data_IF_038125380373
#
_entry.id   IF_038125380373
#
_cell.length_a   1.000
_cell.length_b   1.000
_cell.length_c   1.000
_cell.angle_alpha   90.00
_cell.angle_beta   90.00
_cell.angle_gamma   90.00
#
_symmetry.space_group_name_H-M   'P 1'
#
loop_
_entity.id
_entity.type
_entity.pdbx_description
1 polymer ?
#
# COMPACT_ATOMS: atom_id res chain seq x y z
N UNK A 1 -3.00 -39.62 -6.25
CA UNK A 1 -3.46 -39.82 -5.30
C UNK A 1 -4.42 -39.52 -4.68
N UNK A 2 -5.38 -39.63 -4.54
CA UNK A 2 -7.43 -39.23 -4.80
C UNK A 2 -7.32 -38.57 -3.32
N UNK A 3 -6.74 -38.77 -2.04
CA UNK A 3 -7.34 -38.87 -0.95
C UNK A 3 -6.31 -37.65 -0.63
N UNK A 4 -4.90 -36.57 -1.59
CA UNK A 4 -4.45 -35.65 -0.72
C UNK A 4 -5.81 -34.40 -1.08
N UNK A 5 -5.36 -33.54 0.00
CA UNK A 5 -6.13 -32.32 -0.05
C UNK A 5 -6.16 -31.45 -0.78
N UNK A 6 -7.22 -31.15 -2.17
CA UNK A 6 -6.47 -29.83 -3.08
C UNK A 6 -6.28 -28.78 -2.76
N UNK A 7 -4.67 -28.66 -3.81
CA UNK A 7 -4.35 -27.50 -2.87
C UNK A 7 -4.79 -25.96 -3.59
N UNK A 8 -4.77 -25.19 -2.92
CA UNK A 8 -5.44 -23.73 -3.15
C UNK A 8 -5.02 -23.16 -4.72
N UNK A 9 -3.82 -23.29 -4.83
CA UNK A 9 -2.81 -23.34 -6.30
C UNK A 9 -3.39 -23.77 -7.54
N UNK A 10 -3.91 -25.45 -7.11
CA UNK A 10 -4.38 -26.33 -8.16
C UNK A 10 -6.01 -26.33 -8.72
N UNK A 11 -6.80 -25.05 -7.90
CA UNK A 11 -7.82 -24.97 -8.39
C UNK A 11 -8.21 -24.71 -9.73
N UNK A 12 -9.24 -25.21 -10.82
CA UNK A 12 -9.42 -24.97 -12.06
C UNK A 12 -10.66 -25.24 -12.42
N UNK A 13 -11.66 -25.28 -11.82
CA UNK A 13 -13.08 -25.41 -12.52
C UNK A 13 -13.83 -25.61 -10.91
N UNK A 14 -15.46 -25.01 -11.12
CA UNK A 14 -16.17 -25.04 -9.77
C UNK A 14 -16.08 -25.77 -9.15
N UNK A 15 -16.07 -27.10 -9.64
CA UNK A 15 -16.32 -28.00 -8.54
C UNK A 15 -14.76 -28.25 -7.51
N UNK A 16 -13.55 -28.22 -8.03
CA UNK A 16 -12.21 -27.85 -7.28
C UNK A 16 -12.48 -26.75 -6.34
N UNK A 17 -13.00 -25.63 -5.99
CA UNK A 17 -13.76 -24.41 -5.37
C UNK A 17 -14.49 -25.52 -4.32
N UNK A 18 -16.08 -25.69 -4.71
CA UNK A 18 -16.50 -26.52 -3.60
C UNK A 18 -15.60 -27.15 -2.56
N UNK A 19 -15.31 -28.30 -3.38
CA UNK A 19 -14.40 -29.85 -3.07
C UNK A 19 -13.59 -28.94 -1.51
N UNK A 20 -12.57 -28.20 -2.15
CA UNK A 20 -11.52 -27.59 -1.55
C UNK A 20 -12.03 -26.64 -0.77
N UNK A 21 -13.63 -26.15 -0.68
CA UNK A 21 -14.27 -25.39 0.58
C UNK A 21 -14.58 -26.39 1.66
N UNK A 22 -15.28 -27.29 1.16
CA UNK A 22 -15.49 -27.76 1.87
C UNK A 22 -14.56 -28.95 2.90
N UNK A 23 -13.57 -29.57 2.25
CA UNK A 23 -12.44 -30.36 2.73
C UNK A 23 -11.27 -29.78 3.30
N UNK A 24 -10.82 -28.32 2.91
CA UNK A 24 -9.57 -27.56 3.41
C UNK A 24 -10.17 -26.37 3.68
N UNK A 25 -10.74 -25.73 3.28
CA UNK A 25 -10.83 -24.16 3.75
C UNK A 25 -11.86 -24.10 4.95
N UNK A 26 -13.21 -24.62 5.19
CA UNK A 26 -13.89 -24.57 6.57
C UNK A 26 -13.29 -25.25 7.55
N UNK A 27 -13.11 -26.48 7.79
CA UNK A 27 -12.25 -27.12 8.46
C UNK A 27 -10.85 -26.58 8.93
N UNK A 28 -9.99 -25.51 8.32
CA UNK A 28 -9.13 -24.73 8.47
C UNK A 28 -9.62 -23.82 9.14
N UNK A 29 -10.65 -22.82 9.12
CA UNK A 29 -11.23 -21.68 9.61
C UNK A 29 -12.44 -21.90 10.27
N UNK A 30 -13.34 -23.01 10.43
CA UNK A 30 -14.18 -23.08 11.75
C UNK A 30 -13.64 -24.17 12.47
N UNK A 31 -12.44 -24.12 12.88
CA UNK A 31 -12.27 -24.92 13.80
C UNK A 31 -12.66 -25.03 15.29
N UNK A 32 -13.34 -25.86 15.67
CA UNK A 32 -13.71 -26.12 16.95
C UNK A 32 -13.67 -27.62 17.63
N UNK A 33 -12.66 -28.10 17.54
CA UNK A 33 -11.65 -28.91 18.19
C UNK A 33 -10.80 -29.01 18.22
N UNK A 34 -9.41 -30.09 18.97
CA UNK A 34 -8.49 -29.85 19.14
C UNK A 34 -7.64 -30.77 18.45
N UNK A 35 -6.63 -31.06 18.07
CA UNK A 35 -5.55 -31.97 17.54
C UNK A 35 -5.87 -33.66 18.02
N UNK A 36 -6.82 -33.69 19.29
CA UNK A 36 -7.13 -35.25 19.79
C UNK A 36 -8.42 -35.09 19.45
N UNK A 37 -9.28 -34.26 19.11
CA UNK A 37 -10.73 -34.10 18.59
C UNK A 37 -11.06 -33.92 19.84
N UNK A 38 -10.59 -33.39 21.33
CA UNK A 38 -11.37 -32.76 22.26
C UNK A 38 -12.15 -32.01 21.61
N UNK A 39 -13.11 -30.83 22.40
CA UNK A 39 -13.76 -29.75 21.96
C UNK A 39 -13.14 -28.46 22.53
N UNK A 40 -12.77 -27.90 21.70
CA UNK A 40 -12.38 -26.10 22.07
C UNK A 40 -13.71 -25.19 23.10
N UNK A 41 -12.42 -24.89 23.82
CA UNK A 41 -14.10 -23.64 24.37
C UNK A 41 -14.06 -22.71 23.60
N UNK A 42 -15.53 -22.29 23.36
CA UNK A 42 -15.66 -20.81 22.60
C UNK A 42 -14.85 -19.52 22.12
N UNK A 43 -14.45 -19.16 23.36
CA UNK A 43 -13.19 -18.17 22.70
C UNK A 43 -12.08 -18.77 22.43
N UNK A 44 -11.93 -19.88 21.98
CA UNK A 44 -10.83 -20.38 20.87
C UNK A 44 -11.45 -21.00 19.78
N UNK A 45 -12.60 -20.73 19.41
CA UNK A 45 -13.07 -21.55 18.20
C UNK A 45 -12.55 -20.20 16.77
N UNK A 46 -12.69 -20.94 15.37
CA UNK A 46 -12.19 -20.12 14.57
C UNK A 46 -10.42 -19.72 15.23
N UNK A 47 -9.62 -20.33 15.39
CA UNK A 47 -8.15 -20.12 15.66
C UNK A 47 -7.11 -20.88 14.04
N UNK A 48 -6.82 -19.60 13.72
CA UNK A 48 -6.05 -20.47 12.19
C UNK A 48 -4.69 -20.22 12.89
N UNK A 49 -3.78 -21.30 13.07
CA UNK A 49 -2.38 -21.50 12.95
C UNK A 49 -2.12 -21.21 14.69
N UNK A 50 -3.18 -21.43 15.76
CA UNK A 50 -2.90 -20.98 17.29
C UNK A 50 -3.23 -20.29 18.05
N UNK A 51 -2.58 -19.13 16.66
CA UNK A 51 -2.67 -17.61 17.46
C UNK A 51 -3.59 -16.53 16.65
N UNK A 52 -3.98 -16.80 15.30
CA UNK A 52 -4.79 -16.10 14.81
C UNK A 52 -6.43 -16.37 15.13
N UNK A 53 -7.15 -15.15 15.71
CA UNK A 53 -8.19 -15.54 15.87
C UNK A 53 -9.56 -15.04 14.72
N UNK A 54 -10.60 -15.69 13.62
CA UNK A 54 -11.30 -14.70 12.95
C UNK A 54 -12.02 -13.71 13.73
N UNK A 55 -12.41 -12.97 12.85
CA UNK A 55 -12.61 -11.42 13.70
C UNK A 55 -14.40 -11.71 13.01
N UNK A 56 -15.09 -12.63 13.65
CA UNK A 56 -16.28 -12.05 13.90
C UNK A 56 -17.22 -12.76 12.59
N UNK A 57 -16.13 -13.08 11.20
CA UNK A 57 -16.62 -14.33 10.09
C UNK A 57 -16.30 -14.11 9.33
N UNK A 58 -16.37 -15.09 8.13
CA UNK A 58 -15.27 -14.90 6.81
C UNK A 58 -17.21 -13.91 5.51
N UNK A 59 -16.45 -13.02 5.04
CA UNK A 59 -17.28 -12.56 4.11
C UNK A 59 -16.55 -13.07 2.66
N UNK A 60 -18.34 -13.73 1.96
CA UNK A 60 -17.67 -13.94 0.60
C UNK A 60 -18.93 -13.04 -0.37
N UNK A 61 -17.96 -12.89 -0.90
CA UNK A 61 -18.72 -11.32 -2.29
C UNK A 61 -18.37 -12.55 -3.32
N UNK A 62 -19.42 -12.37 -4.32
CA UNK A 62 -19.16 -13.59 -5.95
C UNK A 62 -19.67 -11.86 -6.94
N UNK A 63 -19.21 -11.89 -7.47
CA UNK A 63 -19.75 -10.83 -9.09
C UNK A 63 -20.16 -12.18 -10.50
N UNK A 64 -21.33 -11.95 -10.85
CA UNK A 64 -21.78 -12.14 -11.56
C UNK A 64 -22.42 -11.55 -12.97
N UNK A 65 -21.79 -12.23 -13.81
CA UNK A 65 -22.14 -11.17 -15.48
C UNK A 65 -23.82 -11.57 -15.86
N UNK A 66 -24.11 -10.34 -16.04
CA UNK A 66 -25.84 -10.57 -17.00
C UNK A 66 -25.67 -11.19 -18.27
N UNK A 67 -26.56 -11.72 -18.48
CA UNK A 67 -26.86 -12.87 -19.75
C UNK A 67 -27.40 -11.96 -20.85
N UNK A 68 -26.32 -12.10 -21.72
CA UNK A 68 -26.95 -11.62 -22.94
C UNK A 68 -26.78 -12.25 -24.68
N UNK A 69 -27.62 -11.78 -25.61
CA UNK A 69 -27.49 -12.43 -26.88
C UNK A 69 -26.18 -12.21 -27.99
N UNK A 70 -25.85 -13.71 -28.01
CA UNK A 70 -24.48 -13.79 -28.48
C UNK A 70 -24.36 -12.99 -29.71
N UNK A 71 -23.49 -12.10 -30.18
CA UNK A 71 -22.83 -11.38 -31.27
C UNK A 71 -22.37 -12.32 -32.08
N UNK A 72 -22.85 -13.41 -32.49
CA UNK A 72 -22.24 -14.87 -32.88
C UNK A 72 -23.74 -15.23 -34.22
N UNK A 73 -22.91 -15.44 -35.07
CA UNK A 73 -23.94 -16.54 -36.43
C UNK A 73 -24.82 -17.22 -35.68
N UNK A 74 -26.30 -17.26 -36.67
CA UNK A 74 -27.43 -18.06 -35.90
C UNK A 74 -27.20 -19.10 -35.51
N UNK A 75 -26.71 -19.97 -36.51
CA UNK A 75 -26.31 -21.33 -35.80
C UNK A 75 -25.34 -21.65 -34.34
N UNK A 76 -24.83 -20.80 -34.50
CA UNK A 76 -23.98 -20.71 -33.56
C UNK A 76 -24.91 -20.55 -31.82
N UNK A 77 -25.84 -19.32 -32.27
CA UNK A 77 -27.01 -19.11 -31.28
C UNK A 77 -27.68 -19.91 -30.53
N UNK A 78 -28.10 -21.06 -31.42
CA UNK A 78 -29.14 -22.44 -31.46
C UNK A 78 -28.24 -23.64 -31.07
N UNK A 79 -27.01 -23.06 -30.83
CA UNK A 79 -26.04 -24.06 -30.31
C UNK A 79 -25.24 -23.84 -28.62
N UNK A 80 -25.17 -22.70 -28.95
CA UNK A 80 -24.57 -22.13 -27.37
C UNK A 80 -25.11 -21.22 -26.91
N UNK A 81 -26.73 -21.09 -27.15
CA UNK A 81 -27.28 -20.33 -26.38
C UNK A 81 -27.08 -18.82 -26.17
N UNK A 82 -27.16 -18.10 -24.85
CA UNK A 82 -26.37 -17.13 -24.82
C UNK A 82 -25.32 -16.23 -23.79
N UNK A 83 -24.64 -15.63 -24.05
CA UNK A 83 -23.36 -15.04 -23.82
C UNK A 83 -23.66 -14.40 -22.66
N UNK A 84 -22.29 -14.11 -21.82
CA UNK A 84 -21.93 -13.77 -20.53
C UNK A 84 -21.67 -12.39 -20.76
N UNK A 85 -21.73 -10.61 -20.46
CA UNK A 85 -21.53 -9.57 -20.39
C UNK A 85 -20.35 -9.13 -19.23
N UNK A 86 -19.02 -8.98 -19.80
CA UNK A 86 -17.97 -8.74 -18.46
C UNK A 86 -17.98 -7.56 -17.89
N UNK A 87 -18.82 -6.49 -18.37
CA UNK A 87 -18.68 -5.19 -18.18
C UNK A 87 -20.41 -4.81 -17.30
N UNK A 88 -20.97 -5.72 -17.68
CA UNK A 88 -22.44 -5.72 -17.08
C UNK A 88 -22.42 -6.70 -15.73
N UNK A 89 -22.38 -6.26 -14.45
CA UNK A 89 -22.32 -7.19 -13.30
C UNK A 89 -23.23 -6.42 -12.28
N UNK A 90 -23.68 -8.13 -11.59
CA UNK A 90 -24.38 -7.96 -10.36
C UNK A 90 -23.39 -8.12 -9.55
N UNK A 91 -23.04 -7.64 -8.49
CA UNK A 91 -21.96 -8.46 -7.25
C UNK A 91 -23.55 -9.27 -6.06
N UNK A 92 -23.32 -9.65 -5.03
CA UNK A 92 -23.83 -10.44 -3.91
C UNK A 92 -22.68 -10.33 -3.09
N UNK A 93 -23.79 -10.44 -1.53
CA UNK A 93 -22.40 -10.96 -0.53
C UNK A 93 -22.99 -11.69 0.58
N UNK A 94 -22.47 -12.18 1.64
CA UNK A 94 -22.19 -13.26 2.54
C UNK A 94 -21.62 -13.59 3.69
N UNK A 95 -21.65 -13.34 4.68
CA UNK A 95 -21.39 -13.58 6.16
C UNK A 95 -21.59 -14.90 6.47
N UNK A 96 -20.47 -15.43 6.97
CA UNK A 96 -20.11 -16.75 7.54
C UNK A 96 -19.69 -16.76 8.71
N UNK A 97 -20.72 -15.89 10.18
CA UNK A 97 -20.14 -16.20 11.27
C UNK A 97 -19.00 -17.03 12.11
N UNK A 98 -17.70 -16.33 13.25
CA UNK A 98 -17.29 -16.73 13.74
C UNK A 98 -17.23 -18.26 14.58
N UNK A 99 -18.42 -17.72 15.09
CA UNK A 99 -19.35 -18.78 16.09
C UNK A 99 -19.99 -20.09 15.16
N UNK A 100 -19.86 -20.34 13.63
CA UNK A 100 -20.01 -21.49 13.35
C UNK A 100 -19.48 -22.57 13.34
N UNK A 101 -19.98 -23.75 13.71
CA UNK A 101 -19.42 -24.77 13.86
C UNK A 101 -18.72 -25.36 12.17
N UNK A 102 -17.91 -26.80 12.02
CA UNK A 102 -17.81 -26.91 10.29
C UNK A 102 -18.68 -27.58 9.87
N UNK A 103 -19.75 -28.02 10.53
CA UNK A 103 -20.65 -29.05 10.31
C UNK A 103 -21.90 -28.05 9.33
N UNK A 104 -22.23 -26.78 10.24
CA UNK A 104 -23.03 -25.66 10.22
C UNK A 104 -23.22 -24.54 8.72
N UNK A 105 -21.09 -24.32 8.63
CA UNK A 105 -20.48 -23.56 7.48
C UNK A 105 -20.83 -24.55 5.82
N UNK A 106 -20.76 -26.15 6.14
CA UNK A 106 -20.94 -26.98 5.07
C UNK A 106 -22.40 -26.77 4.69
N UNK A 107 -23.03 -26.83 5.62
CA UNK A 107 -24.77 -26.58 5.31
C UNK A 107 -24.96 -25.65 5.03
N UNK A 108 -24.12 -24.46 5.39
CA UNK A 108 -24.81 -23.19 4.78
C UNK A 108 -24.34 -22.92 2.94
N UNK A 109 -23.09 -23.73 2.74
CA UNK A 109 -22.34 -23.50 1.10
C UNK A 109 -23.46 -24.44 0.52
N UNK A 110 -24.09 -25.61 1.08
CA UNK A 110 -24.71 -26.43 0.12
C UNK A 110 -26.26 -26.17 0.14
N UNK A 111 -26.73 -25.16 1.18
CA UNK A 111 -28.38 -24.79 1.10
C UNK A 111 -28.08 -23.76 0.16
N UNK A 112 -27.00 -22.96 -0.32
CA UNK A 112 -26.77 -22.24 -1.10
C UNK A 112 -26.58 -22.40 -2.84
N UNK A 113 -26.55 -23.56 -3.01
CA UNK A 113 -27.31 -24.50 -4.23
C UNK A 113 -26.19 -23.62 -5.57
N UNK A 114 -26.64 -22.91 -6.44
CA UNK A 114 -25.70 -22.96 -7.78
C UNK A 114 -25.13 -21.68 -7.72
N UNK A 115 -25.02 -20.96 -6.81
CA UNK A 115 -24.64 -19.88 -6.44
C UNK A 115 -23.22 -19.59 -7.09
N UNK A 116 -22.33 -20.63 -7.23
CA UNK A 116 -21.02 -20.52 -8.30
C UNK A 116 -21.67 -21.18 -9.47
N UNK A 117 -21.37 -20.64 -10.64
CA UNK A 117 -22.20 -20.91 -12.00
C UNK A 117 -21.29 -20.42 -12.84
N UNK A 118 -21.91 -20.95 -14.07
CA UNK A 118 -20.83 -20.17 -15.30
C UNK A 118 -20.87 -18.82 -15.62
N UNK A 119 -22.06 -17.81 -14.99
CA UNK A 119 -22.12 -16.68 -15.19
C UNK A 119 -20.90 -15.59 -14.45
N UNK A 120 -20.31 -16.70 -12.91
CA UNK A 120 -19.88 -15.95 -12.12
C UNK A 120 -18.12 -15.71 -12.76
N UNK A 121 -17.99 -14.14 -12.44
CA UNK A 121 -16.61 -13.39 -12.74
C UNK A 121 -15.66 -13.85 -11.92
N UNK A 122 -15.93 -13.42 -10.69
CA UNK A 122 -15.48 -13.48 -9.84
C UNK A 122 -15.83 -13.97 -8.24
N UNK A 123 -15.16 -14.80 -7.33
CA UNK A 123 -14.90 -14.81 -6.12
C UNK A 123 -14.18 -14.20 -5.00
N UNK A 124 -14.90 -13.60 -4.36
CA UNK A 124 -13.72 -13.08 -3.16
C UNK A 124 -14.20 -13.51 -2.01
N UNK A 125 -13.14 -14.48 -0.68
CA UNK A 125 -13.37 -14.39 0.25
C UNK A 125 -12.21 -13.64 1.35
N UNK A 126 -13.07 -13.33 2.36
CA UNK A 126 -12.01 -12.63 2.95
C UNK A 126 -12.28 -12.83 4.50
N UNK A 127 -11.22 -12.91 5.01
CA UNK A 127 -10.70 -13.65 6.89
C UNK A 127 -9.98 -12.65 7.22
N UNK A 128 -10.56 -12.24 7.84
CA UNK A 128 -10.05 -11.14 9.35
C UNK A 128 -9.68 -11.77 10.08
N UNK A 129 -8.35 -11.97 10.71
CA UNK A 129 -7.66 -12.54 11.90
C UNK A 129 -7.16 -11.63 12.19
N UNK A 130 -7.33 -11.62 14.49
CA UNK A 130 -6.54 -10.70 15.05
C UNK A 130 -5.62 -11.82 15.99
N UNK A 131 -3.76 -11.62 15.32
CA UNK A 131 -3.15 -12.17 16.10
C UNK A 131 -3.78 -11.71 17.89
N UNK A 132 -3.40 -13.05 18.60
CA UNK A 132 -3.10 -12.92 20.36
C UNK A 132 -2.30 -12.79 20.95
N UNK A 133 -0.90 -12.98 20.00
CA UNK A 133 0.50 -12.68 20.50
C UNK A 133 1.38 -11.23 19.92
N UNK A 134 0.82 -10.79 18.89
CA UNK A 134 1.52 -9.59 18.75
C UNK A 134 0.21 -8.64 18.32
N UNK A 135 0.06 -7.41 18.68
CA UNK A 135 -1.10 -6.05 18.69
C UNK A 135 -1.27 -5.48 16.97
N UNK A 136 -1.37 -6.78 16.61
CA UNK A 136 -2.18 -6.66 15.00
C UNK A 136 -3.25 -7.72 14.44
N UNK A 137 -3.99 -6.99 13.26
CA UNK A 137 -4.98 -7.63 12.17
C UNK A 137 -4.42 -8.04 11.42
N UNK A 138 -4.84 -8.94 10.79
CA UNK A 138 -4.28 -9.52 9.33
C UNK A 138 -5.74 -9.80 8.87
N UNK A 139 -6.00 -8.98 7.37
CA UNK A 139 -6.74 -9.26 7.00
C UNK A 139 -6.46 -10.21 5.32
N UNK A 140 -6.82 -11.62 5.15
CA UNK A 140 -6.24 -12.42 4.01
C UNK A 140 -7.87 -12.20 3.41
N UNK A 141 -7.73 -11.87 1.47
CA UNK A 141 -8.26 -12.04 0.64
C UNK A 141 -7.72 -13.05 0.08
N UNK A 142 -9.01 -13.93 -0.34
CA UNK A 142 -8.52 -15.18 -1.49
C UNK A 142 -9.78 -15.07 -2.83
N UNK A 143 -8.91 -14.75 -3.79
CA UNK A 143 -9.95 -14.26 -4.91
C UNK A 143 -9.32 -15.52 -6.06
N UNK A 144 -10.62 -15.87 -6.63
CA UNK A 144 -10.73 -16.62 -7.66
C UNK A 144 -11.24 -15.66 -8.95
N UNK A 145 -10.47 -15.80 -9.94
CA UNK A 145 -10.37 -14.55 -11.04
C UNK A 145 -10.81 -15.66 -12.37
N UNK A 146 -12.36 -15.53 -12.75
CA UNK A 146 -13.01 -16.93 -13.75
C UNK A 146 -13.01 -16.15 -14.86
N UNK A 147 -11.90 -16.50 -16.09
CA UNK A 147 -11.42 -16.24 -17.38
C UNK A 147 -12.63 -16.68 -18.61
N UNK A 148 -12.89 -15.91 -19.26
CA UNK A 148 -13.72 -16.16 -20.34
C UNK A 148 -13.72 -17.65 -21.09
N UNK A 149 -12.36 -17.96 -21.39
CA UNK A 149 -12.09 -19.47 -21.44
C UNK A 149 -12.13 -21.09 -20.75
N UNK A 150 -13.32 -20.42 -19.33
CA UNK A 150 -13.75 -21.57 -18.54
C UNK A 150 -12.63 -21.59 -17.44
N UNK A 151 -10.99 -21.03 -17.58
CA UNK A 151 -10.37 -21.25 -16.70
C UNK A 151 -10.47 -20.36 -15.50
N UNK A 152 -10.49 -20.69 -14.32
CA UNK A 152 -10.22 -20.06 -12.94
C UNK A 152 -8.73 -20.01 -12.68
N UNK A 153 -8.40 -18.81 -12.34
CA UNK A 153 -6.84 -18.52 -11.86
C UNK A 153 -7.14 -17.97 -10.16
N UNK A 154 -7.03 -19.04 -9.18
CA UNK A 154 -6.81 -18.51 -8.13
C UNK A 154 -5.56 -17.44 -7.75
N UNK A 155 -5.93 -16.63 -6.69
CA UNK A 155 -4.64 -15.84 -6.18
C UNK A 155 -4.68 -15.64 -4.97
N UNK A 156 -4.07 -14.73 -3.92
CA UNK A 156 -4.28 -14.55 -2.31
C UNK A 156 -3.79 -13.06 -2.74
N UNK A 157 -4.23 -11.88 -1.53
CA UNK A 157 -3.50 -11.30 -0.53
C UNK A 157 -3.84 -10.88 0.94
N UNK A 158 -2.69 -10.79 1.63
CA UNK A 158 -2.67 -10.60 3.00
C UNK A 158 -2.03 -9.33 3.62
N UNK A 159 -2.89 -8.34 3.97
CA UNK A 159 -2.73 -7.24 4.13
C UNK A 159 -2.85 -7.44 6.10
N UNK A 160 -1.51 -6.75 6.43
CA UNK A 160 -1.11 -6.50 8.31
C UNK A 160 -1.65 -5.21 8.50
N UNK A 161 -2.32 -5.20 9.72
CA UNK A 161 -2.20 -3.44 10.04
C UNK A 161 -1.59 -3.92 12.06
N UNK A 162 -1.73 -2.92 12.51
CA UNK A 162 -1.48 -2.58 13.75
C UNK A 162 -2.98 -2.62 14.29
N UNK A 163 -3.76 -3.20 15.25
CA UNK A 163 -4.43 -3.02 16.03
C UNK A 163 -4.64 -2.36 16.79
N UNK A 164 -3.55 -1.40 17.60
CA UNK A 164 -3.18 -0.72 18.44
C UNK A 164 -2.22 0.48 17.73
N UNK A 165 -2.79 1.80 17.48
CA UNK A 165 -2.13 2.82 16.98
C UNK A 165 -1.40 3.27 18.12
N UNK A 166 -1.77 3.11 19.45
CA UNK A 166 -1.04 4.39 20.49
C UNK A 166 -0.74 3.32 21.61
N UNK A 167 -0.03 2.03 21.51
CA UNK A 167 0.49 0.75 22.29
C UNK A 167 1.38 1.59 23.46
N UNK A 168 1.75 2.66 23.67
CA UNK A 168 2.23 3.64 24.58
C UNK A 168 1.67 4.98 25.01
N UNK A 169 1.50 5.00 26.36
CA UNK A 169 1.34 6.57 26.67
C UNK A 169 1.99 7.27 26.27
N UNK A 170 2.92 7.28 25.91
CA UNK A 170 4.17 7.93 25.22
C UNK A 170 3.84 8.40 23.83
N UNK A 171 2.99 7.95 22.91
CA UNK A 171 2.13 8.03 21.95
C UNK A 171 1.18 9.76 21.73
N UNK A 172 0.58 9.00 22.96
CA UNK A 172 -0.37 10.25 23.66
C UNK A 172 0.03 11.79 24.09
N UNK A 173 1.00 11.74 24.66
CA UNK A 173 1.84 12.13 25.36
C UNK A 173 2.71 13.56 23.86
N UNK A 174 3.23 12.67 23.09
CA UNK A 174 3.52 13.23 21.91
C UNK A 174 2.52 13.94 21.11
N UNK A 175 1.32 13.51 20.74
CA UNK A 175 0.38 14.37 20.14
C UNK A 175 -0.51 15.26 21.30
N UNK A 176 -0.51 15.08 22.39
CA UNK A 176 -0.77 16.26 23.29
C UNK A 176 0.63 17.69 23.20
N UNK A 177 1.61 17.22 22.91
CA UNK A 177 2.70 18.31 23.12
C UNK A 177 2.66 18.76 21.51
N UNK A 178 2.20 18.14 20.39
CA UNK A 178 1.67 18.41 19.29
C UNK A 178 0.59 19.49 19.22
N UNK A 179 -0.31 19.35 19.69
CA UNK A 179 -1.69 20.16 19.53
C UNK A 179 -1.89 21.42 20.96
N UNK A 180 -0.44 21.18 21.90
CA UNK A 180 -0.26 22.04 22.82
C UNK A 180 0.90 23.28 21.81
N UNK A 181 1.42 22.96 20.72
CA UNK A 181 2.74 22.99 19.97
C UNK A 181 1.94 24.32 18.93
N UNK A 182 1.45 23.11 18.23
CA UNK A 182 0.53 24.56 17.14
C UNK A 182 -1.10 24.93 17.60
N UNK A 183 -1.49 24.51 18.61
CA UNK A 183 -2.67 25.80 19.35
C UNK A 183 -2.51 26.57 19.43
N UNK A 184 -1.33 27.88 20.27
CA UNK A 184 -0.50 29.03 20.18
C UNK A 184 -0.80 29.92 18.27
N UNK A 185 0.08 29.33 17.69
CA UNK A 185 -0.27 29.13 16.16
C UNK A 185 -1.20 29.27 15.57
N UNK A 186 -1.95 28.92 15.76
CA UNK A 186 -3.82 28.72 14.94
C UNK A 186 -4.39 29.97 15.85
N UNK A 187 -4.15 29.89 16.94
CA UNK A 187 -4.51 31.13 18.04
C UNK A 187 -4.19 32.44 17.33
N UNK A 188 -3.38 32.62 17.17
CA UNK A 188 -2.70 34.01 16.59
C UNK A 188 -2.44 34.31 14.71
N UNK A 189 -3.07 33.07 13.93
CA UNK A 189 -3.61 33.37 13.03
C UNK A 189 -5.05 33.73 12.94
N UNK A 190 -5.95 33.18 13.96
CA UNK A 190 -7.22 33.48 13.84
C UNK A 190 -7.35 34.86 14.61
N UNK A 191 -6.93 35.17 15.16
CA UNK A 191 -6.35 37.06 15.95
C UNK A 191 -6.10 37.96 15.02
N UNK A 192 -5.08 37.49 14.20
CA UNK A 192 -4.34 38.44 13.38
C UNK A 192 -5.17 38.54 11.84
N UNK A 193 -6.39 37.40 11.44
CA UNK A 193 -6.88 37.40 10.48
C UNK A 193 -7.94 38.37 10.83
N UNK A 194 -8.81 38.09 12.33
CA UNK A 194 -9.86 38.63 13.06
C UNK A 194 -9.45 40.53 12.89
N UNK A 195 -8.61 40.82 13.33
CA UNK A 195 -7.81 41.86 13.35
C UNK A 195 -7.68 42.63 11.86
N UNK A 196 -7.17 42.15 10.70
CA UNK A 196 -7.17 42.30 9.49
C UNK A 196 -8.78 43.16 9.03
N UNK A 197 -9.33 41.41 9.14
CA UNK A 197 -10.48 41.80 9.07
C UNK A 197 -11.79 43.13 9.07
N UNK A 198 -11.18 43.12 10.69
CA UNK A 198 -11.55 44.32 11.59
C UNK A 198 -11.29 45.53 11.01
N UNK A 199 -9.72 45.95 10.73
CA UNK A 199 -9.48 47.16 10.15
C UNK A 199 -10.02 47.70 8.79
N UNK A 200 -9.94 46.32 7.77
CA UNK A 200 -10.48 46.46 6.20
C UNK A 200 -11.92 47.02 6.63
N UNK A 201 -13.07 46.35 7.47
CA UNK A 201 -14.02 47.43 7.53
C UNK A 201 -14.44 48.92 8.22
N UNK A 202 -13.26 48.98 9.54
CA UNK A 202 -13.27 49.99 9.92
C UNK A 202 -12.56 51.27 9.37
N UNK A 203 -11.86 51.09 8.38
CA UNK A 203 -10.87 52.14 7.23
C UNK A 203 -11.51 52.00 5.78
N UNK A 204 -12.74 52.02 5.12
CA UNK A 204 -13.22 52.17 4.21
C UNK A 204 -12.55 53.44 3.21
N UNK A 205 -11.24 53.22 3.01
CA UNK A 205 -10.74 53.67 1.64
C UNK A 205 -9.84 52.93 1.28
N UNK A 206 -9.93 53.19 -0.54
CA UNK A 206 -8.96 52.29 -1.65
C UNK A 206 -7.18 52.14 -1.23
N UNK A 207 -6.88 53.41 -0.02
CA UNK A 207 -5.25 52.81 0.05
C UNK A 207 -4.51 52.51 0.89
N UNK A 208 -5.03 51.13 0.61
CA UNK A 208 -4.51 50.28 1.77
C UNK A 208 -3.05 49.62 0.83
N UNK A 209 -2.37 50.16 1.08
CA UNK A 209 -0.65 50.13 0.80
C UNK A 209 0.08 48.89 0.63
N UNK A 210 0.21 48.57 -0.05
CA UNK A 210 1.01 46.91 -0.39
C UNK A 210 1.84 46.73 0.81
N UNK A 211 3.13 47.85 1.05
CA UNK A 211 3.64 47.32 1.78
C UNK A 211 3.49 47.50 3.27
N UNK A 212 2.37 47.49 3.43
CA UNK A 212 1.80 46.79 5.02
C UNK A 212 1.47 45.21 5.29
N UNK A 213 0.98 44.64 3.76
CA UNK A 213 0.38 43.67 3.76
C UNK A 213 2.34 42.96 3.43
N UNK A 214 2.75 43.43 2.89
CA UNK A 214 4.27 42.63 2.52
C UNK A 214 5.44 42.91 4.06
N UNK A 215 4.59 43.79 4.79
CA UNK A 215 5.93 43.32 6.09
C UNK A 215 4.77 42.42 6.71
N UNK A 216 3.71 42.34 6.85
CA UNK A 216 2.98 41.40 7.86
C UNK A 216 3.46 39.78 7.25
N UNK A 217 3.35 40.02 5.55
CA UNK A 217 3.68 38.41 5.09
C UNK A 217 4.99 37.69 5.24
N UNK A 218 6.11 38.73 5.07
CA UNK A 218 7.25 38.56 5.90
C UNK A 218 7.80 38.39 7.47
N UNK A 219 7.17 38.75 7.67
CA UNK A 219 6.65 38.47 9.49
C UNK A 219 6.25 37.03 9.52
N UNK A 220 5.22 36.72 9.07
CA UNK A 220 4.36 35.31 9.06
C UNK A 220 5.66 34.12 8.59
N UNK A 221 6.08 34.96 7.38
CA UNK A 221 6.71 34.11 6.40
C UNK A 221 8.14 33.27 7.60
N UNK A 222 8.83 34.19 8.23
CA UNK A 222 9.58 34.23 9.05
C UNK A 222 9.72 33.34 10.59
N UNK A 223 8.03 33.24 10.71
CA UNK A 223 7.66 32.92 12.22
C UNK A 223 7.32 31.15 12.05
N UNK A 224 6.40 31.47 10.99
CA UNK A 224 6.10 29.92 10.43
C UNK A 224 7.48 28.70 9.83
N UNK A 225 8.11 29.54 8.87
CA UNK A 225 9.50 28.68 8.59
C UNK A 225 10.84 29.59 9.04
N UNK A 226 11.23 29.55 10.35
CA UNK A 226 12.97 29.64 10.67
C UNK A 226 13.97 28.61 10.13
N UNK A 227 14.46 29.25 8.71
CA UNK A 227 15.18 29.07 8.05
C UNK A 227 15.90 27.66 7.97
N UNK A 228 16.62 27.72 9.71
CA UNK A 228 17.55 27.04 10.24
C UNK A 228 17.48 25.68 10.65
N UNK A 229 16.04 25.65 11.18
CA UNK A 229 15.24 23.85 11.91
C UNK A 229 15.19 22.94 10.91
N UNK A 230 16.26 22.33 9.95
CA UNK A 230 16.68 21.30 9.58
C UNK A 230 18.23 20.34 9.92
N UNK A 231 18.50 19.17 11.02
CA UNK A 231 19.50 19.30 11.54
C UNK A 231 20.60 19.09 10.15
N UNK A 232 21.77 19.67 10.58
CA UNK A 232 22.81 19.85 9.26
C UNK A 232 23.88 18.91 9.42
N UNK A 233 23.53 17.57 10.48
CA UNK A 233 24.79 17.38 11.05
C UNK A 233 24.89 15.65 10.46
N UNK A 234 23.96 14.93 9.66
CA UNK A 234 23.80 13.70 9.26
C UNK A 234 25.09 14.19 7.97
N UNK A 235 25.70 13.11 7.88
CA UNK A 235 26.86 12.46 7.07
C UNK A 235 27.10 13.74 5.73
N UNK A 236 28.76 13.83 5.33
CA UNK A 236 28.59 14.63 3.93
C UNK A 236 28.38 13.70 3.22
N UNK A 237 28.31 12.05 2.59
CA UNK A 237 27.55 11.56 1.94
C UNK A 237 26.19 11.27 1.77
N UNK A 238 25.82 11.82 3.02
CA UNK A 238 24.03 11.90 2.91
C UNK A 238 23.78 13.14 2.19
N UNK A 239 24.49 14.01 2.28
CA UNK A 239 24.47 15.53 1.42
C UNK A 239 24.41 15.64 0.17
N UNK A 240 24.99 14.42 -0.45
CA UNK A 240 25.32 14.33 -1.63
C UNK A 240 24.14 13.42 -2.36
N UNK A 241 24.07 12.16 -2.02
CA UNK A 241 22.44 11.75 -1.86
C UNK A 241 21.31 12.43 -2.06
N UNK A 242 21.39 13.62 -0.99
CA UNK A 242 20.00 14.19 -0.53
C UNK A 242 19.96 15.20 -1.96
N UNK A 243 21.51 15.84 -2.62
CA UNK A 243 21.21 17.00 -3.58
C UNK A 243 21.27 15.86 -5.18
N UNK A 244 21.10 14.61 -5.02
CA UNK A 244 21.14 13.68 -6.26
C UNK A 244 19.79 13.12 -6.04
N UNK A 245 18.73 12.43 -4.91
CA UNK A 245 17.24 12.06 -4.54
C UNK A 245 16.93 13.04 -3.72
N UNK A 246 15.35 12.85 -3.96
CA UNK A 246 14.48 13.79 -3.40
C UNK A 246 13.10 12.41 -3.40
N UNK A 247 12.76 12.28 -2.05
CA UNK A 247 11.53 11.12 -1.93
C UNK A 247 11.43 9.88 -2.54
N UNK A 248 12.78 9.19 -2.19
CA UNK A 248 13.12 8.04 -2.94
C UNK A 248 13.50 8.02 -4.41
N UNK A 249 13.75 9.07 -5.35
CA UNK A 249 13.91 9.17 -6.27
C UNK A 249 15.19 10.25 -7.35
N UNK A 250 15.45 10.16 -8.08
CA UNK A 250 16.68 11.07 -8.82
C UNK A 250 15.54 11.96 -9.27
N UNK A 251 16.47 13.49 -8.47
CA UNK A 251 15.64 14.80 -8.61
C UNK A 251 15.74 14.98 -10.06
N UNK A 252 14.89 15.21 -10.72
CA UNK A 252 14.35 15.68 -12.69
C UNK A 252 15.29 16.87 -13.12
N UNK A 253 15.78 17.69 -12.18
CA UNK A 253 16.43 18.85 -12.83
C UNK A 253 18.20 18.10 -12.77
N UNK A 254 18.91 17.70 -11.85
CA UNK A 254 19.67 16.83 -11.68
C UNK A 254 20.15 15.91 -12.46
N UNK A 255 18.89 15.15 -12.88
CA UNK A 255 18.93 14.44 -13.43
C UNK A 255 19.09 14.67 -14.92
N UNK A 256 18.22 15.56 -15.46
CA UNK A 256 18.52 16.33 -16.69
C UNK A 256 19.65 17.13 -16.68
N UNK A 257 20.28 17.30 -16.13
CA UNK A 257 21.74 18.15 -16.16
C UNK A 257 23.27 17.37 -16.44
N UNK A 258 22.66 15.76 -15.73
CA UNK A 258 23.68 14.76 -15.69
C UNK A 258 23.99 14.32 -17.21
N UNK A 259 22.34 13.65 -17.50
CA UNK A 259 22.56 13.58 -18.79
C UNK A 259 23.04 14.06 -19.89
N UNK A 260 22.74 15.35 -20.01
CA UNK A 260 23.11 16.24 -20.76
C UNK A 260 24.50 16.69 -21.23
N UNK A 261 25.54 16.45 -19.64
CA UNK A 261 26.52 16.92 -19.61
C UNK A 261 27.44 15.42 -19.92
N UNK A 262 26.65 14.32 -20.23
CA UNK A 262 27.39 12.96 -20.84
C UNK A 262 26.97 12.97 -22.03
N UNK A 263 26.06 13.50 -22.69
CA UNK A 263 25.66 13.48 -24.08
C UNK A 263 26.70 14.55 -24.64
N UNK A 264 27.00 15.96 -24.19
CA UNK A 264 27.77 16.63 -25.09
C UNK A 264 29.58 16.05 -24.87
N UNK A 265 29.99 16.17 -23.75
CA UNK A 265 31.18 15.16 -23.82
C UNK A 265 31.35 14.02 -24.14
N UNK A 266 31.04 13.34 -25.17
CA UNK A 266 31.07 11.99 -25.77
C UNK A 266 32.45 11.87 -26.22
N UNK A 267 33.10 11.55 -25.54
CA UNK A 267 34.51 10.80 -25.37
C UNK A 267 34.76 9.94 -24.69
N UNK A 268 33.61 9.09 -23.95
CA UNK A 268 33.86 8.35 -22.67
C UNK A 268 33.81 6.63 -23.29
N UNK A 269 35.06 6.07 -24.04
CA UNK A 269 35.18 5.30 -24.95
C UNK A 269 34.58 3.89 -24.97
N UNK A 270 34.09 3.18 -23.48
CA UNK A 270 33.42 2.62 -23.31
C UNK A 270 32.16 2.48 -23.29
N UNK A 271 31.69 3.53 -22.64
CA UNK A 271 30.00 4.10 -22.99
C UNK A 271 29.51 4.83 -24.07
N UNK A 272 29.27 4.80 -25.05
CA UNK A 272 28.88 5.94 -26.09
C UNK A 272 27.39 6.37 -25.57
N UNK A 273 27.56 7.59 -24.99
CA UNK A 273 26.30 7.85 -24.47
C UNK A 273 25.34 8.84 -26.07
N UNK A 274 24.76 8.10 -26.89
CA UNK A 274 24.23 8.50 -27.83
C UNK A 274 22.39 9.04 -27.70
N UNK A 275 21.67 9.77 -28.08
CA UNK A 275 20.11 10.08 -28.16
C UNK A 275 19.31 8.93 -28.27
N UNK A 276 19.87 8.12 -28.67
CA UNK A 276 19.82 6.31 -29.00
C UNK A 276 19.60 5.06 -27.87
N UNK A 277 19.95 5.97 -26.90
CA UNK A 277 20.69 4.96 -25.87
C UNK A 277 19.18 4.84 -24.94
N UNK A 278 18.64 3.29 -25.32
CA UNK A 278 18.17 2.91 -24.28
C UNK A 278 18.37 3.21 -22.38
N UNK A 279 17.41 3.81 -21.63
CA UNK A 279 17.75 4.23 -20.31
C UNK A 279 17.86 2.67 -19.62
N UNK A 280 18.51 2.51 -18.72
CA UNK A 280 18.20 0.80 -17.59
C UNK A 280 18.54 1.25 -16.44
N UNK A 281 18.34 0.27 -15.48
CA UNK A 281 18.65 0.62 -14.11
C UNK A 281 20.07 0.90 -13.59
N UNK A 282 20.64 -0.65 -14.54
CA UNK A 282 22.22 -0.37 -14.08
C UNK A 282 22.93 0.93 -14.80
N UNK A 283 22.11 1.88 -15.44
CA UNK A 283 22.56 2.70 -16.43
C UNK A 283 22.36 4.15 -15.40
N UNK A 284 21.38 3.75 -14.91
CA UNK A 284 21.12 4.58 -13.67
C UNK A 284 22.16 4.96 -12.76
N UNK A 285 22.38 3.83 -12.39
CA UNK A 285 23.42 3.87 -11.18
C UNK A 285 24.89 3.69 -11.91
N UNK A 286 25.49 3.52 -13.06
CA UNK A 286 26.65 4.27 -13.55
C UNK A 286 26.75 6.03 -13.90
N UNK A 287 25.49 6.43 -13.66
CA UNK A 287 25.21 7.57 -13.89
C UNK A 287 25.28 8.70 -12.46
N UNK A 288 24.83 7.94 -11.34
CA UNK A 288 24.50 7.97 -9.52
C UNK A 288 25.08 7.37 -8.88
N UNK A 289 26.07 6.86 -8.80
CA UNK A 289 27.02 6.13 -7.89
C UNK A 289 27.01 6.16 -6.26
N UNK A 290 25.80 7.27 -5.79
CA UNK A 290 25.68 7.83 -4.70
C UNK A 290 24.00 7.64 -4.31
N UNK A 291 23.37 6.53 -5.19
CA UNK A 291 21.80 5.82 -5.72
C UNK A 291 21.81 4.77 -5.33
N UNK A 292 21.06 4.02 -4.41
CA UNK A 292 20.59 2.74 -4.03
C UNK A 292 19.57 1.99 -5.36
N UNK A 293 19.72 0.93 -5.56
CA UNK A 293 18.87 0.16 -7.07
C UNK A 293 17.72 0.30 -7.03
N UNK A 294 16.60 0.68 -5.47
CA UNK A 294 15.58 0.51 -5.35
C UNK A 294 15.19 2.16 -6.31
N UNK A 295 15.78 3.19 -5.78
CA UNK A 295 15.67 4.45 -5.69
C UNK A 295 15.88 4.46 -7.20
N UNK A 296 16.88 3.69 -8.26
CA UNK A 296 16.68 3.76 -9.49
C UNK A 296 15.72 3.16 -10.08
N UNK A 297 14.86 2.18 -9.88
CA UNK A 297 13.78 1.22 -9.60
C UNK A 297 12.43 2.30 -9.79
N UNK A 298 12.68 2.91 -8.88
CA UNK A 298 11.42 3.65 -8.67
C UNK A 298 11.30 5.36 -9.63
N UNK A 299 12.83 5.52 -9.84
CA UNK A 299 12.95 6.27 -10.22
C UNK A 299 12.39 6.38 -12.24
N UNK A 300 13.01 4.80 -12.65
CA UNK A 300 12.78 4.67 -14.02
C UNK A 300 11.02 4.32 -13.40
N UNK A 301 10.79 3.61 -12.93
CA UNK A 301 9.24 3.54 -12.78
C UNK A 301 8.10 5.02 -12.75
N UNK A 302 8.66 5.69 -12.54
CA UNK A 302 8.27 7.29 -12.44
C UNK A 302 8.77 7.78 -13.91
N UNK A 303 9.96 7.41 -14.38
CA UNK A 303 9.71 8.04 -15.62
C UNK A 303 9.20 7.44 -16.68
N UNK A 304 8.63 6.31 -16.67
CA UNK A 304 7.93 5.68 -17.74
C UNK A 304 6.38 5.98 -16.96
N UNK A 305 5.36 5.92 -15.95
CA UNK A 305 4.88 7.17 -15.81
C UNK A 305 4.56 8.16 -16.64
N UNK A 306 5.14 8.74 -16.16
CA UNK A 306 5.42 10.36 -16.49
C UNK A 306 5.41 10.08 -18.40
N UNK A 307 5.75 9.70 -18.97
CA UNK A 307 6.04 9.43 -20.51
C UNK A 307 4.43 9.02 -20.97
N UNK A 308 3.87 8.11 -20.05
CA UNK A 308 2.12 7.33 -20.32
C UNK A 308 1.83 8.86 -20.08
N UNK A 309 1.44 9.92 -19.13
CA UNK A 309 0.44 11.11 -19.08
C UNK A 309 1.04 12.13 -19.62
N UNK A 310 2.10 12.10 -20.59
CA UNK A 310 2.50 13.61 -21.13
C UNK A 310 2.06 13.70 -22.43
N UNK A 311 1.06 13.18 -22.59
CA UNK A 311 0.07 14.18 -23.91
C UNK A 311 -0.76 15.65 -23.24
N UNK A 312 -0.19 15.99 -22.35
CA UNK A 312 -0.77 17.02 -21.76
C UNK A 312 -0.31 17.87 -20.50
N UNK A 313 0.86 18.54 -21.20
CA UNK A 313 0.96 20.25 -21.12
C UNK A 313 2.24 20.70 -20.43
N UNK A 314 2.71 22.13 -21.39
CA UNK A 314 4.18 22.52 -21.50
C UNK A 314 4.34 23.18 -20.11
N UNK A 315 6.05 23.83 -19.52
CA UNK A 315 6.78 24.82 -19.14
C UNK A 315 6.44 25.18 -18.18
N UNK A 316 7.32 25.86 -17.58
CA UNK A 316 7.93 26.53 -16.19
C UNK A 316 9.20 26.49 -15.23
N UNK A 317 10.66 26.83 -15.47
CA UNK A 317 11.38 27.25 -14.37
C UNK A 317 11.96 28.46 -13.76
N UNK A 318 12.49 28.76 -13.49
CA UNK A 318 14.10 28.75 -12.88
C UNK A 318 14.47 29.56 -11.94
N UNK A 319 16.10 29.04 -11.31
CA UNK A 319 16.88 30.17 -10.52
C UNK A 319 16.14 30.43 -9.15
N UNK A 320 16.82 29.84 -8.17
CA UNK A 320 18.16 29.99 -7.83
C UNK A 320 19.47 31.32 -7.25
N UNK A 321 19.92 31.09 -5.51
CA UNK A 321 21.31 31.32 -5.42
C UNK A 321 21.56 32.24 -3.65
N UNK A 322 22.52 31.51 -3.39
CA UNK A 322 23.23 31.84 -1.63
C UNK A 322 23.12 32.94 -1.32
N UNK A 323 23.92 33.19 0.27
CA UNK A 323 25.05 32.32 0.95
C UNK A 323 25.08 32.90 1.92
N UNK A 324 26.01 32.27 3.13
CA UNK A 324 26.09 31.72 4.80
C UNK A 324 26.21 32.35 5.51
N UNK A 325 26.14 32.52 7.18
CA UNK A 325 27.25 32.53 8.35
C UNK A 325 27.15 31.58 9.59
N UNK A 326 27.44 30.53 9.66
CA UNK A 326 28.04 30.05 10.93
C UNK A 326 27.20 30.09 12.71
N UNK A 327 27.23 28.81 12.79
CA UNK A 327 27.29 28.28 14.26
C UNK A 327 26.51 28.18 15.65
N UNK A 328 26.20 27.10 16.12
CA UNK A 328 26.74 26.42 17.45
C UNK A 328 25.58 25.17 17.25
N UNK A 329 25.92 23.75 17.59
CA UNK A 329 25.37 22.96 17.86
C UNK A 329 25.17 22.56 19.91
N UNK A 330 24.43 21.37 20.05
CA UNK A 330 24.18 20.51 21.39
C UNK A 330 24.53 19.02 20.89
N UNK A 331 24.73 18.20 21.24
CA UNK A 331 24.96 16.56 21.12
C UNK A 331 23.77 15.90 21.51
N UNK A 332 22.40 16.38 22.39
CA UNK A 332 21.67 15.53 22.59
C UNK A 332 20.56 14.64 21.40
N UNK A 333 20.76 15.29 20.29
CA UNK A 333 19.75 14.44 18.86
C UNK A 333 20.34 13.36 18.27
N UNK A 334 21.63 13.07 18.47
CA UNK A 334 22.19 11.90 17.66
C UNK A 334 21.92 10.23 18.27
N UNK A 335 21.58 10.36 19.74
CA UNK A 335 20.85 9.36 20.46
C UNK A 335 19.41 8.58 20.14
N UNK A 336 18.29 9.46 19.38
CA UNK A 336 17.39 9.23 18.97
C UNK A 336 17.40 8.85 17.90
N UNK A 337 18.24 9.09 16.82
CA UNK A 337 18.00 8.44 15.52
C UNK A 337 18.39 7.35 15.50
N UNK A 338 19.73 6.90 15.86
CA UNK A 338 20.00 5.37 16.45
C UNK A 338 19.25 4.15 16.65
N UNK A 339 17.84 4.90 17.68
CA UNK A 339 16.76 3.71 18.05
C UNK A 339 15.78 4.31 17.03
N UNK A 340 15.52 4.76 16.32
CA UNK A 340 14.37 4.15 15.28
C UNK A 340 14.69 3.13 14.27
N UNK A 341 16.12 3.67 13.62
CA UNK A 341 16.57 2.84 12.80
C UNK A 341 16.60 1.21 13.36
N UNK A 342 16.77 0.58 14.25
CA UNK A 342 16.75 -0.50 15.18
C UNK A 342 15.41 -0.63 15.61
N UNK A 343 14.02 0.02 15.32
CA UNK A 343 13.28 -0.70 15.14
C UNK A 343 12.94 -0.94 13.74
N UNK A 344 12.79 -0.08 13.12
CA UNK A 344 12.60 -0.38 11.56
C UNK A 344 13.17 -1.79 10.80
N UNK A 345 14.46 -1.71 11.09
CA UNK A 345 15.38 -3.01 10.62
C UNK A 345 14.36 -4.62 11.43
N UNK A 346 13.90 -4.05 12.41
CA UNK A 346 13.57 -5.23 13.36
C UNK A 346 11.56 -5.33 12.80
N UNK A 347 11.07 -4.77 12.22
CA UNK A 347 10.09 -5.12 11.49
C UNK A 347 10.65 -5.86 10.12
N UNK A 348 11.25 -5.33 9.18
CA UNK A 348 11.80 -5.53 8.20
C UNK A 348 12.41 -7.22 8.06
N UNK A 349 12.75 -7.63 9.38
CA UNK A 349 13.10 -8.84 9.83
C UNK A 349 12.26 -9.30 10.21
N UNK A 350 10.85 -9.23 10.73
CA UNK A 350 10.19 -9.72 11.25
C UNK A 350 8.76 -10.19 10.62
N UNK A 351 9.12 -9.52 9.26
CA UNK A 351 8.25 -9.70 7.85
C UNK A 351 8.94 -10.66 6.84
N UNK A 352 10.27 -10.29 7.01
CA UNK A 352 10.63 -12.02 6.34
C UNK A 352 10.59 -12.94 7.10
N UNK A 353 10.49 -13.15 8.43
CA UNK A 353 10.41 -14.48 9.09
C UNK A 353 8.55 -15.10 9.34
N UNK A 354 8.37 -13.75 9.30
CA UNK A 354 6.63 -14.17 9.33
C UNK A 354 6.33 -15.21 7.61
N UNK A 355 6.93 -13.92 6.59
CA UNK A 355 7.24 -14.48 5.22
C UNK A 355 7.96 -16.12 5.12
N UNK A 356 8.72 -16.05 5.47
CA UNK A 356 9.74 -17.43 5.62
C UNK A 356 8.24 -18.78 6.21
N UNK A 357 7.77 -18.43 7.12
CA UNK A 357 7.02 -19.25 7.92
C UNK A 357 5.40 -19.49 7.21
N UNK A 358 4.94 -18.61 6.44
CA UNK A 358 3.83 -18.83 5.78
C UNK A 358 4.43 -19.84 4.74
N UNK A 359 5.49 -19.41 3.65
CA UNK A 359 5.86 -20.38 2.63
C UNK A 359 6.30 -21.41 3.12
N UNK A 360 6.72 -21.97 4.20
CA UNK A 360 6.94 -22.97 4.77
C UNK A 360 5.79 -23.70 5.35
N UNK A 361 4.73 -22.84 5.45
CA UNK A 361 3.59 -23.53 5.86
C UNK A 361 2.87 -23.92 4.46
N UNK A 362 3.01 -23.55 3.44
CA UNK A 362 2.80 -23.26 1.76
C UNK A 362 3.44 -24.82 1.28
N UNK A 363 4.86 -24.90 2.06
CA UNK A 363 5.41 -25.93 1.47
C UNK A 363 4.78 -27.48 2.22
N UNK A 364 4.36 -27.46 3.78
CA UNK A 364 3.65 -28.26 4.65
C UNK A 364 2.68 -28.94 3.73
N UNK A 365 1.88 -27.84 3.60
CA UNK A 365 0.64 -28.21 2.84
C UNK A 365 0.80 -28.73 1.39
N UNK A 366 1.96 -28.60 0.53
CA UNK A 366 2.62 -29.31 -0.12
C UNK A 366 2.73 -30.59 -0.33
N UNK A 367 3.35 -31.03 0.98
CA UNK A 367 3.99 -32.56 1.29
C UNK A 367 2.64 -33.73 1.58
N UNK A 368 1.33 -33.00 1.52
CA UNK A 368 0.37 -33.89 1.81
C UNK A 368 -0.76 -33.92 0.78
#
# INVERSE_FOLDING_TARGET
TDDSPLKFSNIVAIPDILNWLNNTFVPAVFVTEDPFNEPLPENEWGRIAMYNQVLGGVSFEVTQMHQHECKTAQFLRSLYGKCYDSEDTTIYDFVMPDNYTTMEARRILEEKGDWLNASTKELLITVPTLNSKIPGYVVTTLKFDFKAGGYIKPSFTTTPMLADHYPTTHTIVIDILIVLWFSPWMLMFTIVGYAMKRYKRDWQTDVFDKSAQDGIMRMIRKCIFPDDILPYHLSPRMKEHHQVVFWGRIRSKRFRDVLRAKMENSQDLQHPWTPETILTVDKLELLFPEVSDIECVNTMTYLIAGICDDHTKQDGDEVSHTAPLKMKERPEIHDLAIHLAGVEEKMENLGLDLQQKIDLLVEKMAKL
#
